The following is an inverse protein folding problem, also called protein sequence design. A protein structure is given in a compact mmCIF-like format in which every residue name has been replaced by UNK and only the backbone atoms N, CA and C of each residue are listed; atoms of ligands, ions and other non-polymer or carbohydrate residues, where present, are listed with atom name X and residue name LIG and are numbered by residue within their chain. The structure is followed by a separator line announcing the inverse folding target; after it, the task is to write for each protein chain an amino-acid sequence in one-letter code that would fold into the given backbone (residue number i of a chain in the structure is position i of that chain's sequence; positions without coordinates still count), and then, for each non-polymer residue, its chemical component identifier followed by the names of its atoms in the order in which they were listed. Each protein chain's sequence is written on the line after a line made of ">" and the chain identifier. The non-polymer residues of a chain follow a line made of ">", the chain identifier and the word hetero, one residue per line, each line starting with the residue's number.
data_IF_615746484692
#
_entry.id   IF_615746484692
#
_cell.length_a   1.000
_cell.length_b   1.000
_cell.length_c   1.000
_cell.angle_alpha   90.00
_cell.angle_beta   90.00
_cell.angle_gamma   90.00
#
_symmetry.space_group_name_H-M   'P 1'
#
loop_
_entity.id
_entity.type
_entity.pdbx_description
1 polymer ?
#
# COMPACT_ATOMS: atom_id res chain seq x y z
N UNK A 1 -16.37 7.69 -1.22
CA UNK A 1 -15.09 7.61 -0.29
C UNK A 1 -14.68 6.30 -1.16
N UNK A 2 -15.53 5.55 -1.77
CA UNK A 2 -15.33 4.04 -2.46
C UNK A 2 -14.06 4.32 -3.76
N UNK A 3 -13.98 5.62 -3.73
CA UNK A 3 -12.88 6.46 -5.29
C UNK A 3 -11.48 5.89 -4.38
N UNK A 4 -11.64 6.74 -2.93
CA UNK A 4 -10.30 7.13 -2.35
C UNK A 4 -9.56 5.31 -2.14
N UNK A 5 -10.72 4.65 -1.70
CA UNK A 5 -10.72 3.04 -1.54
C UNK A 5 -9.82 2.36 -2.47
N UNK A 6 -10.33 2.40 -3.67
CA UNK A 6 -9.76 1.97 -5.06
C UNK A 6 -8.85 2.25 -5.22
N UNK A 7 -8.61 3.55 -5.41
CA UNK A 7 -7.30 4.40 -5.38
C UNK A 7 -5.94 3.69 -4.57
N UNK A 8 -6.57 3.81 -3.01
CA UNK A 8 -5.35 3.40 -2.33
C UNK A 8 -5.00 1.62 -2.26
N UNK A 9 -5.88 0.98 -2.66
CA UNK A 9 -5.84 -0.88 -3.07
C UNK A 9 -5.19 -0.83 -4.17
N UNK A 10 -5.58 0.00 -5.35
CA UNK A 10 -4.44 -0.41 -6.89
C UNK A 10 -3.30 0.22 -7.01
N UNK A 11 -2.63 1.14 -5.62
CA UNK A 11 -1.63 1.22 -5.62
C UNK A 11 -1.23 0.44 -4.47
N UNK A 12 -1.33 0.01 -3.75
CA UNK A 12 -1.08 -1.02 -2.77
C UNK A 12 0.28 -2.26 -3.31
N UNK A 13 0.15 -2.52 -4.46
CA UNK A 13 1.32 -3.68 -4.89
C UNK A 13 2.76 -2.52 -4.87
N UNK A 14 2.51 -1.17 -5.57
CA UNK A 14 4.24 -0.44 -5.32
C UNK A 14 4.05 -0.15 -4.01
N UNK A 15 3.06 0.52 -3.02
CA UNK A 15 3.68 0.90 -1.59
C UNK A 15 3.75 -0.42 -0.82
N UNK A 16 3.62 -1.43 -0.84
CA UNK A 16 3.86 -3.04 0.26
C UNK A 16 5.15 -3.08 0.04
N UNK A 17 6.02 -2.46 -1.33
CA UNK A 17 7.43 -2.74 -1.16
C UNK A 17 8.11 -1.65 -1.52
N UNK A 18 7.71 -0.60 -1.02
CA UNK A 18 8.51 1.43 -1.01
C UNK A 18 10.13 1.12 -0.26
N UNK A 19 11.08 1.33 -0.69
CA UNK A 19 11.97 1.28 -0.43
C UNK A 19 12.98 0.22 -1.27
N UNK A 20 12.25 -1.36 -1.93
CA UNK A 20 13.04 -2.17 -2.27
C UNK A 20 14.40 -2.17 -3.07
N UNK A 21 13.55 -1.19 -4.35
CA UNK A 21 14.64 -1.43 -5.20
C UNK A 21 16.32 -0.73 -4.44
N UNK A 22 16.27 -0.38 -2.88
CA UNK A 22 17.56 -0.17 -2.34
C UNK A 22 18.31 -1.77 -1.97
N UNK A 23 16.68 -2.36 -1.94
CA UNK A 23 17.85 -3.58 -0.67
C UNK A 23 19.37 -3.96 -1.38
N UNK A 24 19.44 -4.51 -2.59
CA UNK A 24 20.67 -4.64 -2.61
C UNK A 24 21.96 -4.14 -2.71
N UNK A 25 21.50 -2.56 -2.45
CA UNK A 25 22.58 -2.10 -1.73
C UNK A 25 23.31 -2.04 -0.89
N UNK A 26 22.66 -2.40 0.71
CA UNK A 26 23.02 -2.96 1.55
C UNK A 26 24.12 -4.17 1.73
N UNK A 27 24.23 -4.81 0.92
CA UNK A 27 25.61 -6.19 0.96
C UNK A 27 26.83 -5.37 0.40
N UNK A 28 26.70 -3.85 0.08
CA UNK A 28 27.69 -2.73 -0.21
C UNK A 28 28.23 -2.14 0.60
N UNK A 29 27.40 -1.71 1.59
CA UNK A 29 27.51 -0.55 2.72
C UNK A 29 28.69 0.12 3.21
N UNK A 30 30.01 -1.16 2.47
CA UNK A 30 31.06 -0.55 2.88
C UNK A 30 31.68 0.34 2.20
N UNK A 31 31.35 0.72 0.57
CA UNK A 31 31.30 1.50 -0.74
C UNK A 31 30.69 3.10 -0.10
N UNK A 32 31.88 3.72 0.37
CA UNK A 32 31.18 5.69 0.85
C UNK A 32 30.29 6.16 -0.37
N UNK A 33 30.63 5.69 -1.82
CA UNK A 33 29.71 6.20 -2.91
C UNK A 33 28.33 6.12 -2.86
N UNK A 34 27.90 4.38 -1.83
CA UNK A 34 26.45 3.90 -1.79
C UNK A 34 25.76 4.47 -0.70
N UNK A 35 27.11 4.90 0.39
CA UNK A 35 26.24 5.25 1.48
C UNK A 35 24.47 6.16 1.48
N UNK A 36 24.48 6.97 0.32
CA UNK A 36 23.32 8.05 0.42
C UNK A 36 22.41 6.73 0.06
N UNK A 37 22.51 6.16 -0.87
CA UNK A 37 21.33 5.40 -0.73
C UNK A 37 20.86 4.32 0.20
N UNK A 38 22.11 3.81 0.56
CA UNK A 38 22.34 2.97 1.84
C UNK A 38 21.53 3.70 3.11
N UNK A 39 21.20 5.21 3.56
CA UNK A 39 20.42 5.62 4.58
C UNK A 39 19.45 5.91 4.24
N UNK A 40 18.79 6.33 2.73
CA UNK A 40 17.92 6.32 2.14
C UNK A 40 16.81 5.15 2.41
N UNK A 41 17.48 4.04 1.78
CA UNK A 41 16.72 2.82 2.46
C UNK A 41 16.38 2.62 4.10
N UNK A 42 17.40 2.83 4.76
CA UNK A 42 17.55 2.75 5.96
C UNK A 42 16.20 3.94 6.51
N UNK A 43 16.29 4.98 6.16
CA UNK A 43 14.85 5.87 6.28
C UNK A 43 13.69 5.39 5.91
N UNK A 44 13.65 4.92 5.09
CA UNK A 44 12.59 3.55 3.83
C UNK A 44 12.04 3.08 5.38
N UNK A 45 12.73 1.91 5.89
CA UNK A 45 12.75 1.17 6.65
C UNK A 45 12.33 1.88 8.55
N UNK A 46 12.27 2.98 8.04
CA UNK A 46 11.61 3.97 9.55
C UNK A 46 12.82 4.00 10.50
N UNK A 47 13.77 3.59 9.98
CA UNK A 47 15.23 3.29 10.80
C UNK A 47 15.15 2.17 12.27
N UNK A 48 13.86 1.21 11.57
CA UNK A 48 13.41 0.11 12.90
C UNK A 48 12.34 0.70 13.77
N UNK A 49 11.97 2.20 13.23
CA UNK A 49 11.09 2.96 14.50
C UNK A 49 9.56 2.39 13.72
N UNK A 50 8.64 1.21 13.73
CA UNK A 50 7.55 1.10 13.49
C UNK A 50 6.46 2.23 13.11
N UNK A 51 6.14 3.64 13.70
CA UNK A 51 5.11 4.42 13.17
C UNK A 51 6.06 5.76 12.31
N UNK A 52 7.48 5.04 11.44
CA UNK A 52 8.33 5.63 10.82
C UNK A 52 8.69 4.50 9.24
N UNK A 53 7.92 3.34 9.26
CA UNK A 53 8.17 2.39 8.41
C UNK A 53 7.41 2.08 7.43
N UNK A 54 7.51 2.48 6.17
CA UNK A 54 6.70 3.03 5.60
C UNK A 54 5.89 2.15 5.36
N UNK A 55 6.28 0.77 4.76
CA UNK A 55 5.44 -0.28 4.09
C UNK A 55 4.44 -0.72 5.33
N UNK A 56 5.01 -0.52 6.85
CA UNK A 56 4.42 -0.62 7.76
C UNK A 56 2.93 0.56 8.21
N UNK A 57 3.40 1.36 7.73
CA UNK A 57 2.15 2.34 7.72
C UNK A 57 1.25 2.25 6.32
N UNK A 58 1.29 1.58 5.65
CA UNK A 58 1.05 1.42 4.43
C UNK A 58 -0.28 0.35 4.65
N UNK A 59 0.18 -0.89 5.19
CA UNK A 59 -0.65 -1.50 6.02
C UNK A 59 -1.78 -1.64 6.90
N UNK A 60 -0.75 -0.80 7.50
CA UNK A 60 -1.95 -0.51 8.76
C UNK A 60 -2.83 0.71 8.08
N UNK A 61 -3.34 1.35 7.05
CA UNK A 61 -3.75 2.01 6.48
C UNK A 61 -4.51 1.14 5.93
N UNK A 62 -4.50 0.23 5.06
CA UNK A 62 -5.00 -0.70 4.27
C UNK A 62 -5.82 -1.46 5.48
N UNK A 63 -5.35 -1.76 6.55
CA UNK A 63 -6.15 -2.48 7.60
C UNK A 63 -6.97 -1.79 8.64
N UNK A 64 -6.80 -0.77 8.94
CA UNK A 64 -7.93 0.28 9.49
C UNK A 64 -9.08 0.65 8.50
N UNK A 65 -9.17 0.15 7.45
CA UNK A 65 -9.94 0.39 5.96
C UNK A 65 -10.61 -0.68 5.58
N UNK A 66 -10.39 -1.93 5.95
CA UNK A 66 -10.77 -2.80 5.92
C UNK A 66 -10.80 -3.51 4.64
N UNK A 67 -9.26 -3.25 3.84
CA UNK A 67 -8.82 -3.48 2.97
C UNK A 67 -7.63 -4.11 2.37
N UNK A 68 -6.99 -5.02 3.59
CA UNK A 68 -6.05 -5.18 3.51
C UNK A 68 -6.06 -7.21 2.69
N UNK A 69 -7.21 -7.09 2.26
CA UNK A 69 -7.62 -8.75 1.69
C UNK A 69 -6.61 -8.71 0.35
N UNK A 70 -6.15 -9.73 -0.79
CA UNK A 70 -6.24 -10.08 -1.74
C UNK A 70 -6.73 -9.42 -2.76
N UNK A 71 -6.31 -8.49 -3.36
CA UNK A 71 -7.35 -7.60 -4.08
C UNK A 71 -7.08 -8.47 -5.61
N UNK A 72 -7.94 -8.29 -6.55
CA UNK A 72 -8.22 -9.12 -7.36
C UNK A 72 -7.89 -7.67 -8.88
N UNK A 73 -6.34 -7.39 -8.68
CA UNK A 73 -5.94 -6.55 -9.61
C UNK A 73 -5.59 -6.67 -10.59
N UNK A 74 -5.20 -5.73 -11.67
CA UNK A 74 -4.71 -6.51 -13.25
C UNK A 74 -3.49 -6.46 -13.05
N UNK A 75 -2.60 -7.00 -13.63
CA UNK A 75 -0.87 -7.44 -13.79
C UNK A 75 -0.48 -5.84 -14.07
N UNK A 76 -1.22 -4.75 -14.69
CA UNK A 76 -0.02 -3.49 -14.71
C UNK A 76 0.02 -2.69 -13.40
N UNK A 77 -1.09 -2.93 -12.36
CA UNK A 77 -1.29 -2.70 -11.22
C UNK A 77 0.01 -3.21 -10.25
N UNK A 78 0.97 -4.44 -10.73
CA UNK A 78 1.99 -4.91 -10.04
C UNK A 78 3.08 -4.75 -10.25
N UNK A 79 2.80 -3.84 -11.62
CA UNK A 79 4.64 -3.63 -12.80
C UNK A 79 5.61 -2.66 -11.89
N UNK A 80 4.83 -2.22 -11.49
CA UNK A 80 6.07 -1.07 -10.64
C UNK A 80 6.62 -1.55 -9.96
N UNK A 81 5.97 -2.13 -8.90
CA UNK A 81 6.16 -2.80 -7.48
C UNK A 81 7.17 -3.72 -8.18
N UNK A 82 6.67 -4.67 -8.98
CA UNK A 82 7.85 -5.61 -9.58
C UNK A 82 9.04 -5.43 -10.17
N UNK A 83 9.09 -3.96 -10.77
CA UNK A 83 10.14 -2.98 -11.11
C UNK A 83 11.24 -2.57 -9.83
N UNK A 84 10.64 -2.64 -8.61
CA UNK A 84 10.90 -2.65 -7.18
C UNK A 84 11.95 -3.53 -6.83
N UNK A 85 11.44 -4.60 -6.83
CA UNK A 85 11.88 -5.75 -6.90
C UNK A 85 12.73 -5.89 -7.39
N UNK A 86 12.69 -6.16 -8.38
CA UNK A 86 13.88 -6.80 -9.60
C UNK A 86 15.08 -5.58 -9.60
N UNK A 87 14.76 -4.49 -9.39
CA UNK A 87 16.25 -3.52 -9.04
C UNK A 87 17.03 -3.72 -7.74
N UNK A 88 16.31 -4.24 -6.94
CA UNK A 88 16.62 -4.51 -5.89
C UNK A 88 17.88 -5.81 -5.73
N UNK A 89 16.72 -6.85 -6.33
CA UNK A 89 17.75 -8.02 -6.54
C UNK A 89 19.04 -7.86 -7.84
N UNK A 90 18.82 -6.83 -8.73
CA UNK A 90 20.11 -7.01 -10.02
C UNK A 90 20.89 -5.22 -9.20
N UNK A 91 20.98 -4.89 -8.14
CA UNK A 91 21.69 -3.55 -8.06
C UNK A 91 22.76 -3.37 -8.57
N UNK A 92 23.86 -4.81 -8.07
CA UNK A 92 25.28 -5.36 -8.59
C UNK A 92 25.08 -5.10 -9.82
N UNK A 93 24.19 -5.09 -11.01
CA UNK A 93 24.46 -5.75 -11.86
C UNK A 93 23.46 -4.45 -12.93
N UNK A 94 23.00 -3.52 -12.38
CA UNK A 94 21.90 -2.58 -12.74
C UNK A 94 22.17 -1.43 -12.00
N UNK A 95 23.55 -0.88 -11.66
CA UNK A 95 23.39 -0.09 -10.23
C UNK A 95 23.01 1.48 -11.36
N UNK A 96 23.94 1.69 -12.64
CA UNK A 96 23.35 3.13 -13.45
C UNK A 96 21.81 3.25 -13.33
N UNK A 97 20.82 2.00 -13.68
CA UNK A 97 19.03 1.96 -14.00
C UNK A 97 19.00 2.36 -12.42
N UNK A 98 19.06 1.44 -11.43
CA UNK A 98 18.85 1.85 -10.33
C UNK A 98 19.05 3.56 -9.39
N UNK A 99 20.21 4.15 -9.85
CA UNK A 99 20.78 5.40 -9.35
C UNK A 99 19.62 5.95 -10.12
N UNK A 100 18.85 5.94 -11.37
CA UNK A 100 18.27 6.76 -12.29
C UNK A 100 17.11 6.72 -11.79
N UNK A 101 16.07 5.40 -11.62
CA UNK A 101 15.30 5.09 -10.84
C UNK A 101 15.24 5.48 -9.60
N UNK A 102 15.94 5.33 -8.49
CA UNK A 102 16.15 6.50 -7.56
C UNK A 102 15.86 7.95 -7.58
N UNK A 103 16.83 8.33 -8.37
CA UNK A 103 16.68 9.75 -9.09
C UNK A 103 15.42 10.19 -9.48
N UNK A 104 14.45 9.44 -10.18
CA UNK A 104 12.95 9.79 -10.36
C UNK A 104 12.10 9.60 -9.09
N UNK A 105 12.15 8.55 -8.29
CA UNK A 105 10.96 7.99 -7.53
C UNK A 105 11.34 9.14 -6.11
N UNK A 106 12.45 10.01 -6.08
CA UNK A 106 12.58 10.79 -4.87
C UNK A 106 12.40 11.90 -5.53
N UNK A 107 11.67 12.38 -6.60
CA UNK A 107 11.28 13.54 -6.62
C UNK A 107 9.73 13.46 -6.81
N UNK A 108 8.84 14.28 -5.25
CA UNK A 108 7.64 14.22 -5.49
C UNK A 108 7.23 14.92 -6.11
N UNK A 109 5.97 13.86 -6.52
CA UNK A 109 5.05 14.18 -7.50
C UNK A 109 3.57 15.00 -6.86
N UNK A 110 3.07 16.24 -7.67
CA UNK A 110 2.24 16.75 -6.85
C UNK A 110 1.08 16.23 -6.47
N UNK A 111 0.94 15.06 -6.90
CA UNK A 111 -0.38 14.00 -6.37
C UNK A 111 -0.45 14.09 -4.83
N UNK A 112 1.14 13.68 -4.54
CA UNK A 112 1.25 13.19 -3.27
C UNK A 112 0.46 14.50 -2.30
N UNK A 113 0.84 16.00 -2.58
CA UNK A 113 0.40 16.67 -1.73
C UNK A 113 -1.37 16.53 -2.12
N UNK A 114 -2.19 16.91 -3.39
CA UNK A 114 -3.39 16.90 -3.27
C UNK A 114 -4.19 15.56 -2.35
N UNK A 115 -3.48 14.49 -2.88
CA UNK A 115 -3.94 12.81 -2.24
C UNK A 115 -4.06 13.54 -0.31
N UNK A 116 -2.59 13.69 0.19
CA UNK A 116 -2.67 14.12 1.86
C UNK A 116 -3.72 14.97 1.73
N UNK A 117 -4.32 15.94 1.16
CA UNK A 117 -5.37 16.77 1.45
C UNK A 117 -7.14 15.75 1.69
N UNK A 118 -6.92 14.84 0.42
CA UNK A 118 -8.30 14.80 -0.20
C UNK A 118 -8.72 13.56 0.80
N UNK A 119 -7.63 12.91 0.98
CA UNK A 119 -7.92 11.78 2.08
C UNK A 119 -8.54 12.05 3.29
N UNK A 120 -7.59 13.50 4.11
CA UNK A 120 -7.95 14.18 4.99
C UNK A 120 -9.33 14.44 5.55
N UNK A 121 -10.30 15.04 4.40
CA UNK A 121 -11.34 15.63 3.98
C UNK A 121 -12.33 14.29 3.99
N UNK A 122 -11.34 13.21 3.44
CA UNK A 122 -12.15 11.76 3.59
C UNK A 122 -12.16 11.32 5.04
N UNK A 123 -11.71 11.42 6.10
CA UNK A 123 -11.30 11.43 7.19
C UNK A 123 -10.52 9.68 7.42
N UNK A 124 -9.72 9.88 6.16
CA UNK A 124 -8.61 8.36 6.18
C UNK A 124 -7.18 8.78 6.57
N UNK A 125 -6.61 8.07 6.80
CA UNK A 125 -5.10 8.39 7.39
C UNK A 125 -4.34 8.62 6.23
N UNK A 126 -3.92 10.43 5.94
CA UNK A 126 -2.58 10.42 5.11
C UNK A 126 -1.55 9.86 5.28
N UNK A 127 -1.04 9.51 6.75
CA UNK A 127 0.29 9.80 6.98
C UNK A 127 1.57 9.01 6.06
N UNK A 128 1.00 7.73 5.38
CA UNK A 128 1.89 7.30 3.82
C UNK A 128 2.27 8.76 3.44
N UNK A 129 1.14 9.18 2.34
CA UNK A 129 1.61 10.19 1.27
C UNK A 129 2.30 11.50 2.26
N UNK A 130 1.79 11.68 3.24
CA UNK A 130 2.61 13.14 3.92
C UNK A 130 3.55 13.03 4.38
N UNK A 131 4.27 11.78 4.38
CA UNK A 131 5.87 11.64 5.19
C UNK A 131 6.69 11.67 3.71
N UNK A 132 6.54 11.28 2.46
CA UNK A 132 7.15 11.53 1.41
C UNK A 132 6.91 12.87 0.47
N UNK A 133 6.30 14.12 1.22
CA UNK A 133 6.25 15.44 1.11
C UNK A 133 7.51 16.03 1.96
N UNK A 134 7.68 15.57 2.85
CA UNK A 134 8.78 16.20 3.64
C UNK A 134 10.14 15.65 3.52
N UNK A 135 10.05 13.79 3.24
CA UNK A 135 11.43 13.30 3.29
C UNK A 135 11.78 13.47 2.09
N UNK A 136 11.57 13.58 1.01
CA UNK A 136 11.70 13.47 -0.27
C UNK A 136 12.52 15.19 -0.82
N UNK A 137 12.27 15.82 0.30
CA UNK A 137 12.97 17.18 0.03
C UNK A 137 14.34 17.62 -0.96
N UNK A 138 14.37 18.42 -1.67
CA UNK A 138 15.90 18.58 -2.73
C UNK A 138 16.92 19.57 -1.51
N UNK A 139 16.57 19.28 -0.40
CA UNK A 139 17.81 20.33 0.72
C UNK A 139 18.36 19.61 1.40
N UNK A 140 17.90 18.36 2.12
CA UNK A 140 18.50 17.82 3.18
C UNK A 140 17.99 15.98 2.88
N UNK A 141 16.94 15.98 2.59
CA UNK A 141 16.04 14.44 1.93
C UNK A 141 16.42 14.16 0.87
N UNK A 142 15.88 12.83 0.35
CA UNK A 142 16.23 11.62 -0.29
C UNK A 142 16.51 12.18 -1.71
N UNK A 143 15.60 13.32 -2.36
CA UNK A 143 16.29 14.14 -3.69
C UNK A 143 17.51 14.73 -3.61
N UNK A 144 17.96 15.33 -2.33
CA UNK A 144 19.11 15.47 -2.05
C UNK A 144 20.84 14.73 -2.45
N UNK A 145 20.18 13.28 -1.50
CA UNK A 145 21.16 12.27 -1.57
C UNK A 145 20.93 11.45 -3.30
N UNK A 146 19.79 11.24 -3.79
CA UNK A 146 20.12 11.05 -4.91
C UNK A 146 20.98 11.37 -6.41
N UNK A 147 21.04 12.54 -6.08
CA UNK A 147 21.56 13.66 -6.61
C UNK A 147 23.35 13.37 -6.54
N UNK A 148 23.32 13.43 -4.92
CA UNK A 148 25.06 12.86 -4.39
C UNK A 148 25.45 11.64 -4.79
N UNK A 149 24.59 10.62 -5.31
CA UNK A 149 24.76 9.37 -5.79
C UNK A 149 25.13 9.25 -6.81
N UNK A 150 24.23 10.03 -7.40
CA UNK A 150 24.43 10.20 -9.34
C UNK A 150 25.71 10.93 -9.26
N UNK A 151 26.61 11.83 -8.35
CA UNK A 151 27.69 12.59 -9.01
C UNK A 151 28.88 11.62 -8.23
N UNK A 152 28.73 11.41 -7.33
CA UNK A 152 29.66 9.97 -6.90
C UNK A 152 30.03 9.14 -8.14
N UNK A 153 29.00 8.41 -9.00
CA UNK A 153 29.47 7.52 -9.35
C UNK A 153 29.19 8.01 -10.83
N UNK A 154 30.01 9.00 -11.19
CA UNK A 154 29.86 9.61 -12.89
C UNK A 154 31.06 9.22 -12.70
N UNK A 155 31.69 8.35 -14.22
CA UNK A 155 32.61 8.05 -14.48
C UNK A 155 33.24 9.27 -15.20
N UNK A 156 34.96 9.50 -15.64
CA UNK A 156 35.59 9.78 -16.83
C UNK A 156 34.48 10.11 -18.28
N UNK A 157 35.27 10.95 -18.45
CA UNK A 157 34.50 11.76 -20.14
C UNK A 157 34.12 10.65 -20.87
N UNK A 158 34.91 9.86 -21.23
CA UNK A 158 34.96 9.03 -22.37
C UNK A 158 33.56 7.30 -21.83
N UNK A 159 33.23 7.51 -20.65
CA UNK A 159 32.18 6.85 -20.12
C UNK A 159 30.86 7.29 -19.74
N UNK A 160 30.97 8.70 -19.60
CA UNK A 160 29.99 9.27 -19.30
C UNK A 160 28.35 9.46 -19.97
N UNK A 161 28.90 9.58 -20.93
CA UNK A 161 27.58 9.17 -22.25
C UNK A 161 26.59 8.35 -22.02
N UNK A 162 27.51 6.51 -22.25
CA UNK A 162 27.12 5.84 -22.12
C UNK A 162 26.05 5.56 -20.36
N UNK A 163 27.06 5.88 -19.66
CA UNK A 163 26.74 5.93 -17.99
C UNK A 163 24.94 6.60 -17.91
N UNK A 164 25.33 8.07 -18.26
CA UNK A 164 23.87 8.16 -18.13
C UNK A 164 22.71 8.21 -19.11
N UNK A 165 23.11 7.63 -20.26
CA UNK A 165 22.06 7.10 -20.92
C UNK A 165 21.15 5.70 -19.94
N UNK A 166 22.43 5.01 -19.08
CA UNK A 166 21.65 3.88 -17.98
C UNK A 166 21.02 4.81 -17.04
N UNK A 167 21.27 5.88 -16.65
CA UNK A 167 20.94 6.80 -15.39
C UNK A 167 19.32 7.25 -16.21
N UNK A 168 18.92 7.43 -17.29
CA UNK A 168 18.15 8.31 -17.83
C UNK A 168 17.08 6.76 -18.24
N UNK A 169 17.12 5.50 -18.62
CA UNK A 169 16.70 4.51 -19.03
C UNK A 169 15.69 3.87 -17.28
N UNK A 170 16.43 3.42 -16.37
CA UNK A 170 16.25 3.54 -15.03
C UNK A 170 15.46 4.86 -14.82
N UNK A 171 15.54 6.22 -15.08
CA UNK A 171 14.39 6.82 -14.37
C UNK A 171 12.99 6.97 -15.17
N UNK A 172 12.99 6.70 -16.73
CA UNK A 172 12.15 6.51 -17.26
C UNK A 172 11.45 5.13 -16.72
N UNK A 173 11.80 3.75 -15.41
CA UNK A 173 11.16 2.83 -14.94
C UNK A 173 10.20 3.35 -14.17
N UNK A 174 10.42 4.31 -13.44
CA UNK A 174 8.95 5.33 -12.71
C UNK A 174 7.88 5.40 -13.64
N UNK A 175 8.08 5.87 -14.19
CA UNK A 175 6.46 5.45 -15.72
C UNK A 175 5.76 4.38 -16.36
N UNK A 176 6.31 3.33 -15.92
CA UNK A 176 6.04 2.19 -16.11
C UNK A 176 4.79 1.60 -15.53
N UNK A 177 3.72 0.80 -16.18
CA UNK A 177 2.64 0.48 -15.66
C UNK A 177 1.38 1.56 -15.38
N UNK A 178 0.60 1.12 -14.21
CA UNK A 178 -0.21 2.85 -14.07
C UNK A 178 0.52 3.48 -13.08
N UNK A 179 0.23 4.64 -13.66
CA UNK A 179 0.33 5.77 -12.66
C UNK A 179 -0.91 6.06 -11.99
N UNK A 180 -0.36 6.77 -10.58
CA UNK A 180 -1.31 7.13 -9.53
C UNK A 180 -2.66 7.81 -10.47
N UNK A 181 -2.25 8.26 -10.95
CA UNK A 181 -3.45 9.53 -11.90
C UNK A 181 -4.63 8.46 -12.31
N UNK A 182 -3.80 7.59 -13.30
CA UNK A 182 -4.37 6.52 -14.14
C UNK A 182 -5.31 5.79 -13.04
N UNK A 183 -4.62 5.71 -12.02
CA UNK A 183 -5.66 4.28 -11.14
C UNK A 183 -6.69 5.04 -10.40
N UNK A 184 -6.59 6.70 -10.52
CA UNK A 184 -7.70 7.38 -9.77
C UNK A 184 -8.77 8.12 -11.49
N UNK A 185 -8.36 8.16 -12.20
CA UNK A 185 -9.17 8.33 -12.98
C UNK A 185 -9.66 6.88 -13.99
N UNK A 186 -8.98 5.75 -13.36
CA UNK A 186 -9.77 4.71 -13.65
C UNK A 186 -11.06 3.46 -13.26
N UNK A 187 -11.37 4.53 -11.39
CA UNK A 187 -12.37 4.39 -10.93
C UNK A 187 -13.93 5.04 -11.54
N UNK A 188 -14.83 3.97 -12.08
CA UNK A 188 -16.40 3.48 -12.10
C UNK A 188 -17.23 2.59 -10.96
N UNK A 189 -18.32 3.54 -10.22
CA UNK A 189 -18.35 3.27 -9.41
C UNK A 189 -19.85 1.91 -9.75
N UNK A 190 -20.09 1.91 -10.69
CA UNK A 190 -21.13 1.06 -11.01
C UNK A 190 -20.77 -0.39 -11.66
N UNK A 191 -19.59 0.35 -12.51
CA UNK A 191 -18.59 -1.56 -12.82
C UNK A 191 -17.60 -1.65 -11.61
N UNK A 192 -17.71 -1.31 -10.69
CA UNK A 192 -16.68 -1.53 -9.41
C UNK A 192 -17.96 -2.37 -8.68
N UNK A 193 -19.19 -1.81 -8.06
CA UNK A 193 -20.32 -2.55 -7.38
C UNK A 193 -19.96 -3.71 -8.37
N UNK A 194 -20.70 -3.78 -9.41
CA UNK A 194 -21.34 -4.62 -10.48
C UNK A 194 -19.92 -5.66 -10.33
N UNK A 195 -18.63 -5.85 -10.52
CA UNK A 195 -17.69 -6.69 -10.49
C UNK A 195 -17.65 -7.00 -9.43
N UNK A 196 -17.50 -6.51 -8.29
CA UNK A 196 -17.45 -7.05 -7.08
C UNK A 196 -18.23 -7.88 -6.33
N UNK A 197 -19.54 -8.15 -7.02
CA UNK A 197 -20.64 -8.78 -6.95
C UNK A 197 -21.00 -10.23 -7.92
N UNK A 198 -20.20 -10.03 -8.76
CA UNK A 198 -20.03 -11.25 -10.09
C UNK A 198 -18.97 -11.78 -9.21
N UNK A 199 -17.82 -11.46 -8.64
CA UNK A 199 -16.56 -12.14 -8.16
C UNK A 199 -17.66 -13.12 -7.08
N UNK A 200 -18.21 -12.36 -6.26
CA UNK A 200 -19.11 -13.38 -5.17
C UNK A 200 -19.91 -13.89 -5.55
N UNK A 201 -20.84 -13.96 -6.97
CA UNK A 201 -21.68 -14.85 -7.26
C UNK A 201 -21.75 -16.58 -7.02
N UNK A 202 -20.75 -16.48 -7.55
CA UNK A 202 -20.10 -18.16 -7.62
C UNK A 202 -20.11 -18.97 -5.94
N UNK A 203 -19.86 -18.11 -4.99
CA UNK A 203 -19.54 -18.37 -3.52
C UNK A 203 -21.49 -18.18 -2.63
N UNK A 204 -21.57 -17.55 -3.45
CA UNK A 204 -23.35 -16.97 -2.74
C UNK A 204 -24.45 -18.11 -3.53
N UNK A 205 -24.33 -18.37 -4.60
CA UNK A 205 -25.94 -19.16 -5.39
C UNK A 205 -26.13 -20.18 -4.58
N UNK A 206 -25.54 -20.53 -3.02
CA UNK A 206 -25.91 -21.62 -2.93
C UNK A 206 -26.23 -21.48 -1.10
N UNK A 207 -25.61 -20.35 -0.71
CA UNK A 207 -26.00 -19.84 0.98
C UNK A 207 -27.23 -19.09 1.34
N UNK A 208 -28.07 -19.54 0.33
CA UNK A 208 -29.47 -18.27 0.95
C UNK A 208 -30.37 -20.10 1.41
N UNK A 209 -31.42 -19.26 2.15
CA UNK A 209 -33.15 -20.26 1.85
C UNK A 209 -33.33 -19.99 0.94
N UNK A 210 -34.60 -20.90 0.64
CA UNK A 210 -35.50 -20.18 -0.20
C UNK A 210 -37.21 -19.43 0.09
N UNK A 211 -36.71 -19.33 1.05
CA UNK A 211 -37.76 -18.64 2.01
C UNK A 211 -38.17 -17.23 1.58
N UNK A 212 -37.05 -16.44 1.25
CA UNK A 212 -36.80 -15.18 0.69
C UNK A 212 -37.06 -15.22 -0.80
N UNK A 213 -38.05 -14.68 -1.19
CA UNK A 213 -38.20 -14.40 -2.64
C UNK A 213 -38.62 -12.81 -2.80
N UNK A 214 -37.68 -12.20 -3.95
CA UNK A 214 -37.73 -10.94 -4.90
C UNK A 214 -38.97 -11.26 -6.28
N UNK A 215 -39.23 -10.39 -6.09
CA UNK A 215 -40.24 -10.95 -7.77
C UNK A 215 -40.46 -12.33 -8.38
N UNK A 216 -40.75 -13.64 -7.19
CA UNK A 216 -41.21 -14.48 -7.34
C UNK A 216 -39.88 -15.68 -7.15
N UNK A 217 -38.78 -15.21 -7.49
CA UNK A 217 -37.73 -15.75 -7.38
C UNK A 217 -36.92 -15.83 -6.12
N UNK A 218 -36.51 -16.95 -5.80
CA UNK A 218 -35.30 -16.87 -4.61
C UNK A 218 -33.88 -16.42 -5.11
N UNK A 219 -32.87 -16.22 -4.29
CA UNK A 219 -31.65 -15.43 -3.97
C UNK A 219 -31.01 -16.31 -4.93
N UNK A 220 -30.68 -17.81 -4.83
CA UNK A 220 -30.10 -18.56 -5.51
C UNK A 220 -30.33 -18.88 -6.44
N UNK A 221 -31.96 -18.41 -6.92
CA UNK A 221 -32.00 -18.66 -8.72
C UNK A 221 -31.81 -17.66 -9.39
N UNK A 222 -31.26 -16.42 -8.37
CA UNK A 222 -31.09 -14.64 -9.45
C UNK A 222 -29.85 -14.88 -9.69
N UNK A 223 -29.01 -15.55 -8.42
CA UNK A 223 -27.53 -15.91 -8.37
C UNK A 223 -26.53 -17.18 -9.40
N UNK A 224 -27.80 -17.54 -10.07
CA UNK A 224 -27.28 -18.66 -10.76
C UNK A 224 -27.36 -18.43 -12.17
N UNK A 225 -28.01 -17.48 -12.61
CA UNK A 225 -27.99 -16.40 -14.12
C UNK A 225 -26.48 -15.81 -14.31
N UNK A 226 -25.76 -15.72 -15.55
CA UNK A 226 -24.82 -15.23 -15.62
C UNK A 226 -24.83 -13.73 -15.46
N UNK A 227 -26.11 -12.86 -15.71
CA UNK A 227 -26.50 -11.35 -15.75
C UNK A 227 -27.29 -11.37 -14.71
N UNK A 228 -27.17 -11.89 -13.76
CA UNK A 228 -28.03 -12.29 -12.53
C UNK A 228 -28.13 -10.85 -11.39
N UNK A 229 -27.04 -10.61 -11.34
CA UNK A 229 -26.41 -9.87 -10.26
C UNK A 229 -27.22 -8.15 -10.66
N UNK A 230 -26.74 -7.85 -12.10
CA UNK A 230 -27.10 -6.31 -12.19
C UNK A 230 -29.03 -6.86 -12.37
N UNK A 231 -29.51 -7.44 -12.52
CA UNK A 231 -31.00 -7.77 -12.70
C UNK A 231 -31.41 -7.83 -11.13
N UNK A 232 -30.95 -8.61 -10.39
CA UNK A 232 -30.90 -8.65 -9.07
C UNK A 232 -31.42 -7.25 -8.45
N UNK A 233 -30.31 -6.27 -8.53
CA UNK A 233 -29.97 -4.99 -8.19
C UNK A 233 -31.01 -4.54 -8.27
N UNK A 234 -31.46 -4.42 -9.34
CA UNK A 234 -32.93 -3.68 -10.18
C UNK A 234 -34.13 -4.19 -9.11
N UNK A 235 -33.94 -5.76 -8.95
CA UNK A 235 -35.27 -6.05 -8.69
C UNK A 235 -35.27 -5.42 -7.36
N UNK A 236 -34.07 -5.64 -6.68
CA UNK A 236 -34.22 -5.60 -5.14
C UNK A 236 -34.54 -3.52 -4.64
N UNK A 237 -34.32 -2.93 -5.46
CA UNK A 237 -34.59 -1.36 -5.98
C UNK A 237 -36.17 -1.19 -5.84
N UNK A 238 -36.88 -1.86 -7.40
CA UNK A 238 -37.95 -2.26 -7.36
C UNK A 238 -38.98 -2.37 -6.06
N UNK A 239 -38.27 -3.33 -5.44
CA UNK A 239 -39.14 -3.72 -4.46
C UNK A 239 -39.17 -3.18 -3.10
N UNK A 240 -38.33 -2.29 -3.03
CA UNK A 240 -38.06 -1.33 -2.13
C UNK A 240 -37.08 -1.55 -1.02
N UNK A 241 -36.29 -2.89 -0.92
CA UNK A 241 -34.92 -3.72 -0.23
C UNK A 241 -33.93 -2.02 -0.64
N UNK A 242 -33.30 -1.32 -1.52
CA UNK A 242 -32.49 -1.27 -1.72
C UNK A 242 -33.43 0.47 -2.17
N UNK A 243 -32.85 1.43 -1.06
CA UNK A 243 -33.58 3.24 -1.40
C UNK A 243 -32.05 3.68 -2.04
N UNK A 244 -31.97 4.20 -3.27
CA UNK A 244 -31.14 4.85 -4.03
C UNK A 244 -30.94 6.61 -3.56
N UNK A 245 -30.23 7.02 -3.55
CA UNK A 245 -30.60 8.34 -3.86
C UNK A 245 -30.90 8.57 -1.94
N UNK A 246 -30.67 7.87 -0.59
CA UNK A 246 -31.15 8.55 0.25
C UNK A 246 -30.03 7.89 1.48
N UNK A 247 -30.27 7.94 2.79
CA UNK A 247 -29.56 7.66 3.62
C UNK A 247 -29.53 5.57 3.38
N UNK A 248 -28.62 5.11 3.35
CA UNK A 248 -28.13 3.88 3.32
C UNK A 248 -28.59 2.91 4.79
N UNK A 249 -28.56 3.43 6.00
CA UNK A 249 -29.11 3.01 6.97
C UNK A 249 -30.37 2.85 6.80
N UNK A 250 -31.44 3.22 6.06
CA UNK A 250 -33.19 2.86 5.49
C UNK A 250 -33.16 1.97 4.73
N UNK A 251 -32.05 1.75 3.77
CA UNK A 251 -32.05 0.46 3.18
C UNK A 251 -32.18 -0.64 3.44
N UNK A 252 -33.34 -1.88 3.69
CA UNK A 252 -33.03 -3.21 4.05
C UNK A 252 -31.95 -3.86 3.82
N UNK A 253 -31.72 -4.07 2.45
CA UNK A 253 -30.24 -4.41 2.25
C UNK A 253 -29.10 -4.15 2.64
N UNK A 254 -28.90 -2.74 3.05
CA UNK A 254 -27.84 -2.19 3.54
C UNK A 254 -27.43 -2.40 5.14
N UNK A 255 -29.10 -3.05 5.50
CA UNK A 255 -28.79 -3.25 6.86
C UNK A 255 -28.21 -4.80 7.60
N UNK A 256 -28.65 -5.61 6.31
CA UNK A 256 -27.99 -7.35 6.38
C UNK A 256 -26.51 -6.99 6.01
N UNK A 257 -25.86 -6.41 5.62
CA UNK A 257 -24.47 -6.16 4.79
C UNK A 257 -23.75 -5.45 6.33
N UNK A 258 -23.95 -4.48 6.67
CA UNK A 258 -24.08 -3.50 7.73
C UNK A 258 -24.33 -3.43 9.30
N UNK A 259 -23.54 -3.34 10.72
CA UNK A 259 -24.47 -3.39 11.14
C UNK A 259 -23.75 -5.01 12.37
N UNK A 260 -23.78 -4.52 13.83
CA UNK A 260 -23.05 -5.40 14.57
C UNK A 260 -23.87 -7.12 14.64
N UNK A 261 -25.38 -7.05 14.80
CA UNK A 261 -26.08 -8.19 13.74
C UNK A 261 -26.89 -8.78 12.49
N UNK A 262 -25.71 -7.90 11.75
CA UNK A 262 -25.80 -8.14 10.37
C UNK A 262 -25.55 -9.78 9.96
N UNK A 263 -26.53 -10.18 8.98
CA UNK A 263 -26.57 -11.23 8.79
C UNK A 263 -25.34 -11.84 7.67
N UNK A 264 -25.22 -10.77 6.68
CA UNK A 264 -23.90 -11.39 5.91
C UNK A 264 -22.71 -10.28 6.26
N UNK A 265 -22.69 -10.70 7.89
CA UNK A 265 -21.41 -9.95 8.61
C UNK A 265 -20.19 -11.00 8.13
N UNK A 266 -19.15 -10.52 7.77
CA UNK A 266 -17.86 -10.81 7.29
C UNK A 266 -17.65 -11.02 5.66
N UNK A 267 -19.02 -10.94 5.47
CA UNK A 267 -19.22 -11.22 3.46
C UNK A 267 -18.90 -10.48 2.58
N UNK A 268 -18.60 -9.02 3.11
CA UNK A 268 -18.43 -7.78 2.48
C UNK A 268 -17.11 -7.23 3.27
N UNK A 269 -15.82 -6.97 2.99
CA UNK A 269 -14.77 -6.25 3.16
C UNK A 269 -15.01 -5.04 3.10
N UNK A 270 -14.10 -3.95 3.89
CA UNK A 270 -14.19 -2.48 4.06
C UNK A 270 -14.47 -1.64 2.75
N UNK A 271 -14.02 -1.96 1.43
CA UNK A 271 -14.04 -1.38 0.30
C UNK A 271 -15.58 -1.78 -0.22
N UNK A 272 -15.76 -2.75 -0.56
CA UNK A 272 -16.92 -3.51 -0.90
C UNK A 272 -17.86 -3.55 0.29
N UNK A 273 -17.62 -3.10 1.01
CA UNK A 273 -19.27 -2.37 2.12
C UNK A 273 -19.16 -0.72 1.53
N UNK A 274 -18.17 -0.10 1.57
CA UNK A 274 -18.12 1.22 0.94
C UNK A 274 -18.69 1.30 -0.62
N UNK A 275 -18.22 0.39 -1.22
CA UNK A 275 -18.77 0.38 -2.97
C UNK A 275 -20.71 0.61 -2.85
N UNK A 276 -21.24 -0.94 -1.86
CA UNK A 276 -22.34 -0.49 -1.99
C UNK A 276 -23.41 0.62 -0.95
N UNK A 277 -22.57 1.05 -0.08
CA UNK A 277 -22.88 2.03 0.60
C UNK A 277 -22.78 3.34 -0.48
N UNK A 278 -21.28 3.79 -0.66
CA UNK A 278 -21.80 4.63 -2.03
C UNK A 278 -22.69 4.90 -3.15
N UNK A 279 -23.11 3.67 -3.57
CA UNK A 279 -24.07 3.36 -4.59
C UNK A 279 -25.19 3.66 -4.24
N UNK A 280 -25.41 3.16 -2.78
CA UNK A 280 -27.45 3.32 -2.07
C UNK A 280 -27.48 4.67 -1.95
N UNK A 281 -26.53 5.38 -1.36
CA UNK A 281 -26.43 6.96 -1.28
C UNK A 281 -26.36 7.67 -2.57
N UNK A 282 -26.01 7.18 -3.66
CA UNK A 282 -26.13 8.51 -4.56
C UNK A 282 -25.80 9.74 -4.08
N UNK A 283 -26.79 9.81 -4.65
CA UNK A 283 -26.92 12.00 -4.56
C UNK A 283 -27.40 12.34 -3.14
N UNK A 284 -27.17 11.18 -2.26
CA UNK A 284 -27.52 11.75 -0.43
C UNK A 284 -26.22 11.91 -0.44
N UNK A 285 -26.01 12.91 0.80
CA UNK A 285 -24.96 13.58 1.70
C UNK A 285 -25.70 13.44 2.96
N UNK A 286 -24.73 13.28 4.05
CA UNK A 286 -25.22 13.15 5.19
C UNK A 286 -24.60 14.75 5.37
N UNK A 287 -25.52 15.83 6.56
CA UNK A 287 -25.15 16.98 6.79
C UNK A 287 -24.33 16.95 7.51
N UNK A 288 -23.02 17.88 6.87
CA UNK A 288 -21.59 17.87 7.01
C UNK A 288 -21.20 18.31 8.52
N UNK A 289 -20.97 17.00 9.09
CA UNK A 289 -20.65 16.78 10.53
C UNK A 289 -19.43 18.03 10.60
N UNK A 290 -18.99 18.31 11.65
CA UNK A 290 -18.05 19.69 11.32
C UNK A 290 -16.81 18.67 11.70
N UNK A 291 -15.75 19.20 10.38
CA UNK A 291 -14.56 18.14 10.55
C UNK A 291 -13.64 17.89 11.66
N UNK A 292 -13.92 16.63 12.06
CA UNK A 292 -13.07 16.47 13.74
C UNK A 292 -11.47 16.26 12.87
N UNK A 293 -10.67 17.20 12.87
CA UNK A 293 -9.52 17.33 12.93
C UNK A 293 -9.24 16.88 13.99
N UNK A 294 -9.19 15.46 14.57
CA UNK A 294 -8.01 15.31 15.10
C UNK A 294 -7.15 14.28 14.56
N UNK A 295 -5.57 14.77 14.88
CA UNK A 295 -4.39 14.13 14.50
C UNK A 295 -4.72 12.92 14.63
N UNK A 296 -4.65 12.18 13.62
CA UNK A 296 -4.47 10.62 13.48
C UNK A 296 -3.86 9.89 14.37
N UNK A 297 -4.37 9.04 15.28
CA UNK A 297 -4.18 8.56 16.38
C UNK A 297 -2.68 7.45 16.36
N UNK A 298 -1.64 7.97 17.09
CA UNK A 298 -0.81 7.05 17.29
C UNK A 298 -0.60 5.85 17.08
N UNK A 299 -0.02 5.10 15.91
CA UNK A 299 0.17 3.86 15.49
C UNK A 299 0.17 3.03 17.29
N UNK A 300 -0.68 2.58 17.70
CA UNK A 300 -0.82 2.19 18.71
C UNK A 300 -0.70 0.63 18.44
N UNK A 301 1.03 0.21 18.54
CA UNK A 301 1.08 -1.28 18.32
C UNK A 301 0.81 -2.18 19.63
N UNK A 302 -0.35 -2.98 19.53
CA UNK A 302 -0.66 -4.14 20.38
C UNK A 302 0.88 -4.75 21.22
N UNK A 303 0.80 -4.84 22.51
CA UNK A 303 2.01 -5.01 23.00
C UNK A 303 2.52 -6.46 22.01
N UNK A 304 3.93 -7.06 22.25
CA UNK A 304 4.57 -7.33 21.17
C UNK A 304 4.39 -9.10 22.48
N UNK A 305 3.85 -10.24 21.25
CA UNK A 305 3.65 -11.67 22.39
C UNK A 305 4.50 -11.84 22.89
N UNK A 306 4.81 -13.01 23.87
CA UNK A 306 5.92 -13.28 24.32
C UNK A 306 6.76 -14.15 23.56
N UNK A 307 6.25 -15.04 22.65
CA UNK A 307 7.09 -15.35 21.66
C UNK A 307 8.53 -14.47 20.81
N UNK A 308 7.73 -13.71 20.56
CA UNK A 308 8.43 -12.52 20.01
C UNK A 308 9.64 -12.06 20.88
N UNK A 309 9.40 -12.06 22.63
CA UNK A 309 10.41 -11.60 23.13
C UNK A 309 11.70 -12.66 23.25
N UNK A 310 11.49 -14.39 22.68
CA UNK A 310 12.45 -14.80 22.85
C UNK A 310 13.25 -14.66 21.14
N UNK A 311 12.30 -14.56 19.85
CA UNK A 311 13.19 -14.41 18.97
C UNK A 311 13.77 -13.03 19.11
N UNK A 312 14.11 -12.11 19.82
CA UNK A 312 14.63 -11.29 19.48
C UNK A 312 15.89 -11.54 20.85
N UNK A 313 15.63 -12.10 21.91
CA UNK A 313 16.92 -12.37 23.11
C UNK A 313 17.79 -13.59 21.91
N UNK A 314 17.09 -14.26 20.80
CA UNK A 314 17.65 -15.28 20.02
C UNK A 314 18.68 -14.38 19.23
N UNK A 315 17.97 -13.52 18.66
CA UNK A 315 18.76 -12.92 17.47
C UNK A 315 20.21 -11.95 17.83
N UNK A 316 19.45 -11.37 19.12
CA UNK A 316 20.96 -10.87 20.03
C UNK A 316 22.11 -11.56 20.64
N UNK A 317 21.86 -12.94 20.88
CA UNK A 317 22.70 -13.90 21.17
C UNK A 317 23.38 -14.41 19.84
N UNK A 318 23.22 -14.40 19.04
CA UNK A 318 23.75 -14.77 17.37
C UNK A 318 24.53 -14.02 17.21
N UNK A 319 23.90 -12.76 17.08
CA UNK A 319 25.12 -11.84 16.50
C UNK A 319 26.02 -10.99 17.58
N UNK A 320 25.89 -11.56 18.94
CA UNK A 320 27.08 -11.20 19.88
C UNK A 320 27.88 -12.22 19.50
N UNK A 321 28.25 -13.26 18.55
CA UNK A 321 28.92 -14.42 18.48
C UNK A 321 30.01 -13.82 17.09
N UNK A 322 29.39 -12.97 16.36
CA UNK A 322 29.77 -12.62 15.33
C UNK A 322 30.70 -11.15 15.39
N UNK A 323 31.12 -11.66 14.35
CA UNK A 323 32.49 -10.33 14.10
C UNK A 323 31.64 -8.93 12.88
N UNK A 324 32.16 -7.67 12.93
CA UNK A 324 31.00 -6.84 12.56
C UNK A 324 30.38 -7.25 10.92
N UNK A 325 31.20 -7.56 9.89
CA UNK A 325 31.11 -7.76 8.61
C UNK A 325 30.11 -8.93 8.62
N UNK A 326 29.89 -10.16 9.34
CA UNK A 326 29.07 -11.31 9.51
C UNK A 326 27.30 -10.72 10.41
N UNK A 327 28.03 -9.95 11.27
CA UNK A 327 26.67 -9.32 12.15
C UNK A 327 25.77 -8.74 10.78
N UNK A 328 26.25 -7.78 9.97
CA UNK A 328 25.54 -7.11 8.84
C UNK A 328 25.31 -8.20 8.27
N UNK A 329 26.05 -9.24 7.40
CA UNK A 329 25.91 -10.37 6.51
C UNK A 329 24.08 -10.64 7.31
N UNK A 330 23.89 -11.19 8.39
CA UNK A 330 23.08 -12.21 9.13
C UNK A 330 21.76 -11.64 9.24
N UNK A 331 21.85 -9.93 9.55
CA UNK A 331 20.47 -8.67 9.49
C UNK A 331 20.50 -8.87 7.85
N UNK A 332 21.01 -9.49 6.43
CA UNK A 332 20.19 -8.89 5.45
C UNK A 332 18.92 -8.95 5.21
N UNK A 333 19.15 -10.56 5.35
CA UNK A 333 17.49 -11.79 5.48
C UNK A 333 16.60 -10.56 6.00
N UNK A 334 16.35 -9.99 6.95
CA UNK A 334 15.25 -9.52 7.71
C UNK A 334 15.54 -7.86 7.20
N UNK A 335 16.01 -7.59 6.81
CA UNK A 335 15.76 -6.32 5.86
C UNK A 335 15.33 -6.12 4.46
N UNK A 336 15.04 -7.63 4.09
CA UNK A 336 14.25 -7.59 2.98
C UNK A 336 13.16 -7.17 3.03
N UNK A 337 12.64 -6.61 1.71
CA UNK A 337 10.86 -6.27 1.25
C UNK A 337 9.94 -7.16 2.23
N UNK A 338 10.20 -8.17 2.45
CA UNK A 338 9.10 -9.14 2.54
C UNK A 338 9.01 -9.27 4.13
N UNK A 339 10.66 -8.93 4.91
CA UNK A 339 10.50 -9.02 6.36
C UNK A 339 10.76 -7.91 7.11
N UNK A 340 11.07 -6.63 6.59
CA UNK A 340 11.23 -5.39 7.45
C UNK A 340 10.67 -4.88 8.32
N UNK A 341 9.36 -4.63 7.69
CA UNK A 341 8.00 -4.08 8.62
C UNK A 341 7.74 -5.12 9.82
N UNK A 342 8.12 -6.55 9.95
CA UNK A 342 8.09 -7.09 11.29
C UNK A 342 8.74 -6.91 12.14
N UNK A 343 8.14 -7.33 13.80
CA UNK A 343 9.26 -7.14 14.75
C UNK A 343 10.46 -6.90 14.75
N UNK A 344 10.86 -7.95 14.45
CA UNK A 344 12.00 -8.43 14.03
C UNK A 344 12.92 -8.31 13.19
N UNK A 345 11.96 -7.84 11.52
CA UNK A 345 12.80 -6.48 10.59
C UNK A 345 13.40 -5.13 11.15
N UNK A 346 12.13 -4.80 12.05
CA UNK A 346 12.54 -3.85 12.94
C UNK A 346 13.42 -3.48 13.67
N UNK A 347 13.64 -4.76 14.41
CA UNK A 347 15.00 -5.06 15.47
C UNK A 347 16.34 -4.98 14.01
N UNK A 348 16.15 -6.10 13.55
CA UNK A 348 17.21 -5.95 12.66
C UNK A 348 17.53 -4.47 11.87
N UNK A 349 16.60 -3.83 11.65
CA UNK A 349 17.29 -2.34 11.20
C UNK A 349 17.56 -1.28 12.20
N UNK A 350 17.14 -1.49 13.17
CA UNK A 350 18.11 -0.61 14.07
C UNK A 350 19.66 -1.05 14.40
N UNK A 351 19.39 -2.49 14.88
CA UNK A 351 21.00 -3.19 14.96
C UNK A 351 21.80 -2.48 13.99
N UNK A 352 21.18 -2.86 12.00
CA UNK A 352 22.01 -2.30 11.28
C UNK A 352 22.52 -0.92 11.38
N UNK A 353 21.54 0.08 11.77
CA UNK A 353 21.66 1.64 11.78
C UNK A 353 22.88 1.56 12.71
N UNK A 354 22.67 0.95 13.52
CA UNK A 354 23.50 1.35 15.00
C UNK A 354 25.17 0.82 14.37
N UNK A 355 25.12 -0.35 14.10
CA UNK A 355 26.47 -0.84 13.04
C UNK A 355 26.91 -0.08 12.00
N UNK A 356 26.23 0.82 11.72
CA UNK A 356 26.68 2.07 10.79
C UNK A 356 26.60 3.29 11.13
N UNK A 357 27.07 3.88 12.61
CA UNK A 357 26.85 4.96 12.93
C UNK A 357 25.51 6.11 12.55
N UNK A 358 24.21 5.24 12.20
CA UNK A 358 23.51 5.96 12.09
C UNK A 358 22.00 5.97 13.32
N UNK A 359 22.20 7.33 14.06
CA UNK A 359 20.93 7.40 14.68
C UNK A 359 19.69 6.80 14.07
N UNK A 360 18.93 6.57 15.44
CA UNK A 360 17.83 5.85 14.97
C UNK A 360 16.97 7.08 14.44
#
# INVERSE_FOLDING_TARGET
>A
RAHALHFLRGVAPTKLVDGAWLYGVLAHAGDARLLPLVHTYLEELGRGVAGCNHVLIYRHLLESLGCAGTSDLSVEHYLQGTVQLALGCLAGQRLPELIGYNLGYELPPLHLLVTTWELQELGIDPTYFRLHVTIDNASCGHARRALQTLFNHLPDKPRRAAFLARVRAGMGLNDVGLSSTQVIDGFDLDHELLAMLERKQPFARHQHSDRARIQGRTLNQWLAQPWGVAALLRALQQEGWILRDADPARSRFWRLVSGPDAAMFGVFDGYEQQLLHDWIAGSWAPSPAPARHAPPRPLALEPAPADLDEEERRLRRELAQLVPHQRRQHLLPLLAPQRHWTPLGLLATRLFSQDLGVAP
#
